data_IF_085111336456
#
_entry.id   IF_085111336456
#
_cell.length_a   1.000
_cell.length_b   1.000
_cell.length_c   1.000
_cell.angle_alpha   90.00
_cell.angle_beta   90.00
_cell.angle_gamma   90.00
#
_symmetry.space_group_name_H-M   'P 1'
#
loop_
_entity.id
_entity.type
_entity.pdbx_description
1 polymer ?
#
# COMPACT_ATOMS: atom_id res chain seq x y z
N UNK A 1 -1.40 -2.94 -12.62
CA UNK A 1 -0.01 -2.50 -11.58
C UNK A 1 1.25 -3.33 -12.07
N UNK A 2 1.74 -2.28 -11.77
CA UNK A 2 3.23 -2.41 -12.23
C UNK A 2 4.22 -2.45 -11.11
N UNK A 3 4.90 -3.26 -10.96
CA UNK A 3 6.09 -3.67 -10.02
C UNK A 3 7.39 -3.26 -9.95
N UNK A 4 7.60 -2.01 -9.57
CA UNK A 4 9.46 -2.00 -9.91
C UNK A 4 10.49 -1.81 -8.79
N UNK A 5 11.18 -1.81 -9.40
CA UNK A 5 12.89 -2.00 -8.26
C UNK A 5 13.35 -3.77 -8.45
N UNK A 6 12.80 -4.47 -9.21
CA UNK A 6 13.02 -5.75 -9.10
C UNK A 6 12.04 -6.59 -8.15
N UNK A 7 12.30 -8.22 -8.18
CA UNK A 7 11.55 -9.06 -7.65
C UNK A 7 11.73 -9.92 -6.31
N UNK A 8 12.61 -9.12 -5.51
CA UNK A 8 13.55 -9.58 -4.45
C UNK A 8 13.22 -8.71 -3.18
N UNK A 9 12.40 -8.81 -2.12
CA UNK A 9 11.94 -7.76 -0.75
C UNK A 9 13.40 -8.12 0.10
N UNK A 10 13.90 -6.98 0.55
CA UNK A 10 14.59 -6.33 1.62
C UNK A 10 14.01 -7.62 2.87
N UNK A 11 12.48 -7.50 3.53
CA UNK A 11 11.90 -7.56 4.54
C UNK A 11 11.15 -9.20 3.62
N UNK A 12 10.44 -9.94 4.97
CA UNK A 12 9.47 -11.07 5.47
C UNK A 12 8.63 -10.72 5.94
N UNK A 13 7.68 -10.37 4.92
CA UNK A 13 6.40 -10.43 5.58
C UNK A 13 5.30 -11.80 5.39
N UNK A 14 4.83 -12.47 6.67
CA UNK A 14 4.36 -13.57 6.57
C UNK A 14 3.57 -13.56 5.66
N UNK A 15 2.38 -12.84 4.53
CA UNK A 15 1.30 -13.28 3.59
C UNK A 15 1.81 -13.06 2.47
N UNK A 16 2.74 -12.50 2.04
CA UNK A 16 3.45 -11.72 0.91
C UNK A 16 4.37 -13.09 0.19
N UNK A 17 3.81 -13.63 -1.34
CA UNK A 17 4.91 -14.69 -1.59
C UNK A 17 6.08 -14.11 -2.36
N UNK A 18 6.21 -12.49 -2.21
CA UNK A 18 7.28 -11.95 -2.97
C UNK A 18 8.85 -12.75 -2.00
N UNK A 19 9.85 -13.11 -3.16
CA UNK A 19 10.97 -13.51 -3.22
C UNK A 19 11.81 -12.51 -2.10
N UNK A 20 12.63 -12.99 -1.18
CA UNK A 20 13.10 -12.59 0.27
C UNK A 20 15.25 -12.90 0.16
N UNK A 21 15.09 -11.44 -0.21
CA UNK A 21 17.05 -11.64 0.04
C UNK A 21 17.60 -10.53 -0.38
N UNK A 22 18.88 -10.41 -0.93
CA UNK A 22 19.17 -9.10 -1.24
C UNK A 22 18.92 -8.78 -2.86
N UNK A 23 18.41 -7.34 -3.07
CA UNK A 23 18.01 -6.75 -4.59
C UNK A 23 19.48 -6.99 -5.56
N UNK A 24 18.67 -7.08 -6.61
CA UNK A 24 19.70 -6.37 -7.77
C UNK A 24 19.68 -4.81 -7.29
N UNK A 25 20.97 -4.44 -8.61
CA UNK A 25 20.36 -3.20 -8.76
C UNK A 25 19.55 -2.78 -9.79
N UNK A 26 19.55 -1.18 -9.60
CA UNK A 26 18.53 -0.61 -10.11
C UNK A 26 18.60 -0.72 -11.55
N UNK A 27 17.23 -0.50 -12.31
CA UNK A 27 17.57 -0.69 -13.65
C UNK A 27 17.37 1.20 -14.79
N UNK A 28 18.15 2.31 -14.76
CA UNK A 28 17.79 3.61 -14.86
C UNK A 28 16.55 3.94 -16.04
N UNK A 29 16.58 2.72 -16.86
CA UNK A 29 15.48 2.79 -18.02
C UNK A 29 13.82 2.03 -17.77
N UNK A 30 14.08 1.35 -16.41
CA UNK A 30 12.70 0.75 -15.97
C UNK A 30 11.60 2.10 -15.51
N UNK A 31 11.84 2.92 -15.36
CA UNK A 31 10.86 4.22 -15.57
C UNK A 31 10.18 4.74 -16.67
N UNK A 32 10.88 4.48 -17.55
CA UNK A 32 10.40 4.98 -18.93
C UNK A 32 9.98 4.01 -19.64
N UNK A 33 10.71 2.54 -19.01
CA UNK A 33 9.51 1.33 -20.00
C UNK A 33 8.34 1.08 -19.23
N UNK A 34 8.24 1.58 -17.85
CA UNK A 34 6.91 1.53 -17.03
C UNK A 34 6.00 2.58 -18.43
N UNK A 35 6.09 3.96 -17.99
CA UNK A 35 5.60 4.68 -18.94
C UNK A 35 5.18 4.57 -20.04
N UNK A 36 6.05 3.84 -20.88
CA UNK A 36 5.95 3.56 -22.35
C UNK A 36 4.86 2.13 -22.41
N UNK A 37 5.09 1.50 -21.15
CA UNK A 37 3.57 0.12 -20.94
C UNK A 37 2.53 0.71 -20.90
N UNK A 38 2.59 1.91 -20.32
CA UNK A 38 1.39 2.55 -19.27
C UNK A 38 0.75 2.98 -20.57
N UNK A 39 1.21 3.72 -21.97
CA UNK A 39 0.99 4.35 -22.95
C UNK A 39 0.47 2.93 -23.86
N UNK A 40 1.23 2.23 -24.16
CA UNK A 40 1.00 0.82 -25.06
C UNK A 40 -0.20 0.49 -24.54
N UNK A 41 -0.75 0.10 -23.38
CA UNK A 41 -2.14 -0.40 -22.90
C UNK A 41 -2.96 0.87 -22.67
N UNK A 42 -2.47 1.97 -22.97
CA UNK A 42 -3.78 3.08 -23.21
C UNK A 42 -4.70 3.20 -21.41
N UNK A 43 -3.80 2.76 -20.59
CA UNK A 43 -4.42 2.69 -19.16
C UNK A 43 -4.83 4.29 -18.53
N UNK A 44 -5.83 4.29 -18.53
CA UNK A 44 -6.47 5.32 -17.84
C UNK A 44 -6.49 5.67 -16.32
N UNK A 45 -5.79 4.54 -16.02
CA UNK A 45 -4.74 4.54 -14.29
C UNK A 45 -3.89 3.38 -14.38
N UNK A 46 -3.01 4.02 -13.52
CA UNK A 46 -2.06 2.67 -13.04
C UNK A 46 -1.45 2.94 -12.15
N UNK A 47 -1.51 1.65 -11.14
CA UNK A 47 -0.73 1.40 -10.07
C UNK A 47 0.79 1.15 -9.89
N UNK A 48 1.55 1.79 -9.26
CA UNK A 48 3.16 1.74 -9.19
C UNK A 48 3.48 0.89 -7.88
N UNK A 49 3.57 0.01 -7.89
CA UNK A 49 4.78 -0.57 -6.20
C UNK A 49 5.67 -1.18 -6.47
N UNK A 50 6.08 -1.52 -5.30
CA UNK A 50 7.67 -1.72 -5.69
C UNK A 50 7.66 -3.08 -4.21
N UNK A 51 8.88 -3.92 -4.41
CA UNK A 51 9.45 -4.59 -3.27
C UNK A 51 9.82 -3.64 -2.44
N UNK A 52 10.36 -3.91 -0.88
CA UNK A 52 10.57 -2.97 0.05
C UNK A 52 12.33 -2.90 -0.26
N UNK A 53 13.21 -1.79 -0.63
CA UNK A 53 14.45 -1.45 -0.89
C UNK A 53 15.19 -0.99 0.63
N UNK A 54 14.66 -1.33 1.63
CA UNK A 54 15.38 -1.05 2.76
C UNK A 54 17.27 -1.01 2.73
N UNK A 55 17.94 -1.58 1.68
CA UNK A 55 19.68 -1.27 1.51
C UNK A 55 19.62 -0.23 0.57
N UNK A 56 18.47 0.69 0.07
CA UNK A 56 18.98 2.11 -0.50
C UNK A 56 18.78 2.71 0.50
N UNK A 57 19.30 4.07 0.31
CA UNK A 57 19.37 5.44 1.58
C UNK A 57 18.15 5.66 1.86
N UNK A 58 17.25 6.11 0.78
CA UNK A 58 15.77 6.68 0.83
C UNK A 58 14.89 5.66 0.72
N UNK A 59 15.38 4.02 0.44
CA UNK A 59 14.57 3.36 0.34
C UNK A 59 13.65 3.22 -0.70
N UNK A 60 14.14 3.86 -1.85
CA UNK A 60 13.86 3.68 -3.43
C UNK A 60 12.92 5.03 -3.31
N UNK A 61 12.55 5.73 -2.71
CA UNK A 61 11.52 6.85 -3.15
C UNK A 61 11.81 7.68 -4.32
N UNK A 62 13.01 7.82 -4.84
CA UNK A 62 13.52 8.92 -5.78
C UNK A 62 13.17 7.78 -7.05
N UNK A 63 13.16 6.98 -6.74
CA UNK A 63 12.60 6.16 -7.88
C UNK A 63 11.61 5.58 -8.33
N UNK A 64 10.74 6.14 -7.26
CA UNK A 64 9.17 6.02 -7.00
C UNK A 64 9.38 7.24 -8.12
N UNK A 65 9.44 8.76 -7.38
CA UNK A 65 9.28 9.95 -7.86
C UNK A 65 9.88 10.06 -9.26
N UNK A 66 10.66 9.61 -9.62
CA UNK A 66 11.35 9.45 -11.51
C UNK A 66 9.91 8.69 -12.13
N UNK A 67 9.64 7.54 -11.98
CA UNK A 67 8.57 6.44 -12.55
C UNK A 67 7.28 7.72 -12.55
N UNK A 68 6.94 8.07 -11.47
CA UNK A 68 5.25 9.22 -11.62
C UNK A 68 5.69 10.25 -12.46
N UNK A 69 6.70 10.77 -12.73
CA UNK A 69 7.07 11.91 -13.38
C UNK A 69 7.16 11.52 -15.30
N UNK A 70 7.97 10.04 -15.14
CA UNK A 70 7.53 9.32 -16.84
C UNK A 70 6.90 9.16 -17.22
N UNK A 71 5.65 8.50 -16.22
CA UNK A 71 4.21 7.99 -16.61
C UNK A 71 3.70 9.22 -16.66
N UNK A 72 3.70 10.36 -15.67
CA UNK A 72 2.73 11.57 -15.77
C UNK A 72 3.31 12.71 -17.51
N UNK A 73 4.02 11.82 -17.75
CA UNK A 73 5.39 13.09 -19.01
C UNK A 73 4.44 12.19 -19.96
N UNK A 74 4.65 10.79 -20.53
CA UNK A 74 4.13 10.43 -21.92
C UNK A 74 2.67 10.26 -21.49
N UNK A 75 2.12 10.32 -20.39
CA UNK A 75 0.56 9.78 -20.43
C UNK A 75 -0.30 10.96 -19.85
N UNK A 76 -0.50 12.15 -20.23
CA UNK A 76 -0.94 13.20 -19.24
C UNK A 76 -2.24 13.30 -18.86
N UNK A 77 -3.51 12.17 -19.71
CA UNK A 77 -4.39 11.83 -18.94
C UNK A 77 -4.66 10.61 -17.86
N UNK A 78 -3.33 10.10 -17.81
CA UNK A 78 -3.42 8.94 -16.77
C UNK A 78 -3.20 9.39 -15.23
N UNK A 79 -4.44 9.05 -14.68
CA UNK A 79 -4.00 9.10 -12.60
C UNK A 79 -3.19 8.30 -12.77
N UNK A 80 -2.40 8.17 -11.89
CA UNK A 80 -1.54 8.00 -10.50
C UNK A 80 -1.49 7.14 -9.84
N UNK A 81 -1.45 5.63 -8.65
CA UNK A 81 -1.27 5.56 -7.83
C UNK A 81 -0.34 4.87 -7.58
N UNK A 82 0.49 5.21 -6.57
CA UNK A 82 1.02 4.73 -5.75
C UNK A 82 0.96 3.94 -4.41
N UNK A 83 2.07 3.13 -4.40
CA UNK A 83 1.70 1.96 -3.41
C UNK A 83 3.01 1.68 -2.62
N UNK A 84 3.37 2.70 -1.82
CA UNK A 84 4.65 2.77 -1.30
C UNK A 84 5.29 1.94 0.08
N UNK A 85 6.26 1.78 0.15
CA UNK A 85 6.68 0.88 1.29
C UNK A 85 6.95 2.21 2.68
N UNK A 86 7.17 1.87 3.85
CA UNK A 86 7.18 2.60 5.50
C UNK A 86 8.30 3.66 5.02
N UNK A 87 9.26 3.12 4.33
CA UNK A 87 10.05 4.12 4.39
C UNK A 87 11.15 4.06 5.44
N UNK A 88 10.84 3.07 6.49
CA UNK A 88 11.47 3.44 7.65
C UNK A 88 11.23 4.66 8.30
N UNK A 89 9.79 5.00 7.97
CA UNK A 89 9.47 6.39 8.47
C UNK A 89 10.48 7.70 8.02
N UNK A 90 11.13 7.67 7.10
CA UNK A 90 11.87 8.97 6.84
C UNK A 90 11.16 9.99 6.06
N UNK A 91 10.92 10.63 6.62
CA UNK A 91 10.26 11.96 5.62
C UNK A 91 10.68 12.43 4.72
N UNK A 92 11.84 12.97 4.33
CA UNK A 92 12.30 13.02 3.09
C UNK A 92 12.41 12.07 2.08
N UNK A 93 12.26 10.86 1.86
CA UNK A 93 11.58 10.01 1.62
C UNK A 93 10.12 10.13 0.95
N UNK A 94 8.92 10.47 2.31
CA UNK A 94 7.89 10.78 1.82
C UNK A 94 7.25 12.10 0.73
N UNK A 95 8.23 12.67 1.46
CA UNK A 95 8.34 14.50 0.44
C UNK A 95 8.88 13.95 -0.87
N UNK A 96 9.76 13.85 -1.34
CA UNK A 96 9.84 13.01 -2.75
C UNK A 96 9.05 11.87 -3.44
N UNK A 97 7.87 11.61 -2.77
CA UNK A 97 6.52 11.01 -3.39
C UNK A 97 5.38 12.26 -3.56
N UNK A 98 5.40 13.35 -2.53
CA UNK A 98 4.46 14.05 -2.18
C UNK A 98 4.51 14.95 -3.17
N UNK A 99 6.35 15.73 -3.43
CA UNK A 99 6.54 16.06 -4.67
C UNK A 99 6.19 15.41 -6.04
N UNK A 100 6.50 14.43 -6.19
CA UNK A 100 5.67 13.61 -7.55
C UNK A 100 4.85 13.72 -7.76
N UNK A 101 3.48 14.26 -6.98
CA UNK A 101 2.19 14.49 -6.80
C UNK A 101 1.28 12.94 -7.75
N UNK A 102 1.39 12.32 -7.24
CA UNK A 102 0.33 10.89 -7.40
C UNK A 102 -1.28 11.58 -7.11
N UNK A 103 -2.21 11.12 -8.14
CA UNK A 103 -3.59 11.09 -7.59
C UNK A 103 -3.69 10.47 -6.44
N UNK A 104 -3.31 9.06 -5.99
CA UNK A 104 -3.19 8.37 -4.62
C UNK A 104 -2.24 8.04 -4.10
N UNK A 105 -2.09 8.21 -2.88
CA UNK A 105 -0.81 7.58 -2.24
C UNK A 105 -1.25 6.58 -1.49
N UNK A 106 -1.11 5.46 -1.50
CA UNK A 106 -1.13 4.50 -0.89
C UNK A 106 0.00 3.68 0.12
N UNK A 107 -0.69 3.20 1.59
CA UNK A 107 0.14 2.71 2.26
C UNK A 107 -0.59 1.66 2.85
N UNK A 108 -0.35 0.27 2.88
CA UNK A 108 -0.68 -0.76 3.58
C UNK A 108 -0.72 -0.71 5.21
N UNK A 109 -1.31 -0.88 6.04
CA UNK A 109 -1.55 -0.95 7.02
C UNK A 109 -1.39 -2.50 7.40
N UNK A 110 -1.80 -3.25 6.51
CA UNK A 110 -2.11 -4.81 5.93
C UNK A 110 -2.90 -5.44 7.11
N UNK A 111 -2.68 -5.23 8.46
CA UNK A 111 -3.48 -5.81 9.74
C UNK A 111 -3.19 -5.51 11.24
N UNK A 112 -3.94 -5.72 11.97
CA UNK A 112 -4.11 -5.03 13.12
C UNK A 112 -2.94 -4.94 13.81
N UNK A 113 -2.88 -3.65 15.08
CA UNK A 113 -1.72 -3.48 15.73
C UNK A 113 -0.83 -5.01 16.66
N UNK A 114 -2.19 -5.73 16.98
CA UNK A 114 -1.53 -7.21 18.25
C UNK A 114 -0.56 -7.71 16.99
N UNK A 115 -1.17 -7.98 15.64
CA UNK A 115 -0.63 -8.63 14.74
C UNK A 115 0.45 -8.13 13.92
N UNK A 116 0.85 -7.03 13.72
CA UNK A 116 1.55 -6.10 13.23
C UNK A 116 3.11 -7.48 13.22
N UNK A 117 3.57 -7.02 14.68
CA UNK A 117 4.88 -7.62 14.57
C UNK A 117 5.62 -9.61 14.48
N UNK A 118 4.23 -9.84 14.23
CA UNK A 118 4.09 -11.71 13.73
C UNK A 118 4.32 -11.45 12.44
N UNK A 119 3.67 -10.44 11.72
CA UNK A 119 3.19 -11.08 10.24
C UNK A 119 3.99 -10.29 9.69
N UNK A 120 4.25 -8.63 10.06
CA UNK A 120 5.20 -7.77 9.42
C UNK A 120 6.06 -7.52 9.69
N UNK A 121 7.07 -8.03 10.63
CA UNK A 121 8.28 -8.57 11.91
C UNK A 121 8.92 -6.93 11.19
N UNK A 122 9.30 -6.22 10.05
CA UNK A 122 10.32 -5.18 10.04
C UNK A 122 9.34 -4.16 9.74
N UNK A 123 7.83 -3.79 9.79
CA UNK A 123 7.00 -2.49 9.91
C UNK A 123 6.59 -2.57 11.47
N UNK A 124 5.83 -1.02 11.02
CA UNK A 124 5.53 -0.85 13.08
C UNK A 124 3.89 -0.18 12.44
N UNK A 125 2.66 -0.38 12.98
CA UNK A 125 1.38 -0.05 12.90
C UNK A 125 1.91 1.40 12.84
N UNK A 126 2.47 2.18 14.10
CA UNK A 126 2.35 3.03 14.44
C UNK A 126 3.20 4.36 13.16
N UNK A 127 3.98 3.54 12.55
CA UNK A 127 5.22 3.73 11.58
C UNK A 127 4.18 3.94 10.31
N UNK A 128 2.99 3.29 10.11
CA UNK A 128 2.36 3.67 8.96
C UNK A 128 1.53 4.54 9.05
N UNK A 129 0.79 4.29 10.23
CA UNK A 129 -0.70 5.77 10.06
C UNK A 129 0.31 6.98 10.55
N UNK A 130 1.42 7.32 11.27
CA UNK A 130 1.85 8.18 10.76
C UNK A 130 2.37 8.63 9.63
N UNK A 131 2.87 7.75 9.05
CA UNK A 131 3.23 7.93 7.20
C UNK A 131 1.87 8.52 6.81
N UNK A 132 0.56 8.17 6.65
CA UNK A 132 -0.63 8.10 6.19
C UNK A 132 -1.08 9.73 6.69
N UNK A 133 -0.78 10.17 7.94
CA UNK A 133 -0.98 11.19 8.54
C UNK A 133 -0.16 12.26 8.09
N UNK A 134 1.06 11.90 8.15
CA UNK A 134 1.94 13.17 7.49
C UNK A 134 1.73 13.54 6.01
N UNK A 135 1.13 12.61 4.82
CA UNK A 135 0.74 12.88 4.14
C UNK A 135 -0.42 13.81 3.96
N UNK A 136 -1.08 13.29 4.60
CA UNK A 136 -2.50 14.35 5.12
C UNK A 136 -2.70 15.52 5.32
N UNK A 137 -1.41 15.91 6.52
CA UNK A 137 -0.90 17.13 7.04
C UNK A 137 -0.61 18.18 6.08
N UNK A 138 0.30 17.64 5.30
CA UNK A 138 1.17 17.93 3.90
C UNK A 138 0.71 18.87 3.05
N UNK A 139 0.97 19.33 1.62
CA UNK A 139 0.66 20.03 0.88
C UNK A 139 0.38 19.24 -0.06
N UNK A 140 0.32 18.14 0.37
CA UNK A 140 -0.39 16.82 -0.89
C UNK A 140 -2.03 17.34 -1.15
N UNK A 141 -2.26 16.83 -2.29
CA UNK A 141 -3.17 17.27 -3.08
C UNK A 141 -4.39 16.12 -3.66
N UNK A 142 -3.36 15.29 -3.46
CA UNK A 142 -4.30 13.67 -4.02
C UNK A 142 -4.62 12.99 -2.58
N UNK A 143 -5.07 11.65 -2.89
CA UNK A 143 -6.31 10.80 -1.88
C UNK A 143 -5.04 10.41 -1.39
N UNK A 144 -5.16 9.96 0.30
CA UNK A 144 -4.79 8.71 0.50
C UNK A 144 -5.39 7.63 1.02
N UNK A 145 -4.63 6.49 0.71
CA UNK A 145 -5.04 5.03 0.98
C UNK A 145 -4.65 4.50 1.36
N UNK A 146 -5.22 3.37 2.50
CA UNK A 146 -4.43 1.94 2.60
C UNK A 146 -5.49 0.81 2.35
N UNK A 147 -5.07 0.10 2.96
CA UNK A 147 -5.29 -1.93 2.84
C UNK A 147 -5.47 -2.34 3.82
N UNK A 148 -6.21 -3.78 4.28
CA UNK A 148 -5.95 -4.60 5.47
C UNK A 148 -6.47 -5.70 5.16
N UNK A 149 -5.80 -6.76 5.18
CA UNK A 149 -5.67 -7.76 5.15
C UNK A 149 -6.75 -8.86 6.17
N UNK A 150 -7.92 -9.34 6.21
CA UNK A 150 -8.72 -9.84 7.28
C UNK A 150 -8.37 -11.46 7.37
N UNK A 151 -8.60 -12.51 8.25
CA UNK A 151 -8.26 -13.66 8.44
C UNK A 151 -6.96 -14.35 8.63
N UNK A 152 -6.33 -13.46 9.64
CA UNK A 152 -5.16 -14.10 9.64
C UNK A 152 -4.86 -13.89 11.23
N UNK A 153 -5.96 -13.89 12.24
CA UNK A 153 -6.24 -13.70 13.16
C UNK A 153 -6.48 -12.58 14.67
N UNK A 154 -6.86 -12.24 13.41
CA UNK A 154 -7.51 -10.66 14.48
C UNK A 154 -9.52 -10.32 14.68
N UNK A 155 -9.55 -9.78 15.48
CA UNK A 155 -10.80 -10.07 16.24
C UNK A 155 -11.74 -8.73 15.25
N UNK A 156 -13.04 -9.00 15.51
CA UNK A 156 -13.18 -7.68 14.52
C UNK A 156 -13.69 -6.79 15.33
N UNK A 157 -13.58 -6.35 16.81
CA UNK A 157 -13.40 -5.48 17.40
C UNK A 157 -11.79 -4.96 17.11
N UNK A 158 -10.89 -5.29 16.90
CA UNK A 158 -9.63 -4.79 16.28
C UNK A 158 -9.24 -4.18 15.12
N UNK A 159 -10.29 -4.61 13.92
CA UNK A 159 -10.58 -3.87 12.43
C UNK A 159 -11.38 -2.74 12.98
N UNK A 160 -12.32 -2.76 13.71
CA UNK A 160 -13.03 -1.95 14.06
C UNK A 160 -12.18 -0.44 14.40
N UNK A 161 -11.57 -1.07 15.52
CA UNK A 161 -10.59 0.01 16.04
C UNK A 161 -9.35 0.80 15.42
N UNK A 162 -8.78 0.06 13.95
CA UNK A 162 -8.17 0.56 13.49
C UNK A 162 -9.10 0.92 12.12
N UNK A 163 -10.17 0.93 12.47
CA UNK A 163 -10.69 1.94 11.18
C UNK A 163 -11.52 3.48 12.16
N UNK A 164 -11.36 3.19 13.31
CA UNK A 164 -11.40 4.80 14.09
C UNK A 164 -10.73 5.20 14.08
N UNK A 165 -9.03 4.91 14.11
CA UNK A 165 -7.96 5.65 14.18
C UNK A 165 -7.84 6.12 12.45
N UNK A 166 -7.78 5.33 11.41
CA UNK A 166 -7.57 5.57 10.40
C UNK A 166 -9.08 7.14 10.35
N UNK A 167 -10.15 7.31 10.67
CA UNK A 167 -11.22 8.16 10.68
C UNK A 167 -10.19 9.26 11.15
N UNK A 168 -9.25 8.98 12.47
CA UNK A 168 -9.34 10.55 12.81
C UNK A 168 -7.65 11.44 12.43
N UNK A 169 -7.39 10.31 11.41
CA UNK A 169 -6.23 10.72 10.62
C UNK A 169 -6.73 11.33 8.69
N UNK A 170 -7.77 11.16 9.04
CA UNK A 170 -8.40 11.61 7.57
C UNK A 170 -8.72 11.14 6.62
N UNK A 171 -8.27 9.53 5.87
CA UNK A 171 -7.87 9.10 5.44
C UNK A 171 -9.00 8.87 4.35
N UNK A 172 -8.63 9.04 2.83
CA UNK A 172 -9.65 9.15 1.93
C UNK A 172 -10.16 7.50 1.62
N UNK A 173 -9.50 6.74 1.83
CA UNK A 173 -9.84 5.74 0.85
C UNK A 173 -9.08 4.00 1.69
N UNK A 174 -9.81 3.49 1.77
CA UNK A 174 -9.78 2.23 2.86
C UNK A 174 -10.04 0.36 2.43
N UNK A 175 -9.45 -0.45 2.07
CA UNK A 175 -9.48 -1.77 1.43
C UNK A 175 -9.45 -2.47 2.26
N UNK A 176 -10.76 -3.42 2.34
CA UNK A 176 -10.78 -4.66 3.35
C UNK A 176 -10.73 -5.71 2.74
N UNK A 177 -9.89 -7.07 2.41
CA UNK A 177 -9.74 -7.95 1.66
C UNK A 177 -9.46 -9.17 2.50
N UNK A 178 -9.77 -10.59 2.00
CA UNK A 178 -9.86 -11.55 2.68
C UNK A 178 -7.94 -12.00 2.40
N UNK A 179 -7.07 -12.88 3.53
CA UNK A 179 -6.27 -13.35 3.43
C UNK A 179 -6.72 -14.72 2.45
N UNK A 180 -5.76 -14.85 1.46
CA UNK A 180 -5.64 -16.09 0.41
C UNK A 180 -4.53 -16.39 0.94
N UNK A 181 -3.57 -17.51 1.64
CA UNK A 181 -2.52 -18.07 1.55
C UNK A 181 -1.86 -18.69 0.48
N UNK A 182 -0.65 -17.73 0.18
CA UNK A 182 -0.08 -17.98 -1.70
C UNK A 182 0.18 -19.39 -1.60
N UNK A 183 1.32 -20.11 -0.07
CA UNK A 183 2.23 -21.41 -0.35
C UNK A 183 1.37 -22.33 0.84
N UNK A 184 1.62 -23.51 1.10
CA UNK A 184 1.88 -23.97 2.29
C UNK A 184 3.10 -23.47 3.28
N UNK A 185 3.62 -22.59 3.00
CA UNK A 185 4.79 -21.92 4.04
C UNK A 185 4.83 -20.78 4.57
N UNK A 186 3.43 -20.03 3.76
CA UNK A 186 2.96 -18.63 4.52
C UNK A 186 1.96 -19.13 5.59
N UNK A 187 1.75 -18.04 5.81
CA UNK A 187 1.24 -17.81 7.53
C UNK A 187 -0.47 -19.06 6.92
N UNK A 188 -1.15 -19.77 8.20
CA UNK A 188 -2.11 -20.26 7.94
C UNK A 188 -3.49 -19.23 7.53
N UNK A 189 -4.50 -19.81 6.81
CA UNK A 189 -5.84 -18.87 7.16
C UNK A 189 -6.20 -19.32 8.52
N UNK A 190 -6.40 -18.19 9.28
CA UNK A 190 -6.79 -18.64 10.52
C UNK A 190 -8.54 -18.71 10.37
N UNK A 191 -9.18 -17.89 9.62
CA UNK A 191 -10.87 -18.12 8.91
C UNK A 191 -10.75 -17.51 7.77
N UNK A 192 -12.24 -17.68 7.24
CA UNK A 192 -12.74 -17.14 6.09
C UNK A 192 -13.70 -16.44 6.68
N UNK A 193 -13.72 -15.18 6.60
CA UNK A 193 -14.60 -13.98 6.81
C UNK A 193 -15.61 -14.07 6.14
N UNK A 194 -16.50 -13.58 7.01
CA UNK A 194 -18.09 -13.92 6.46
C UNK A 194 -18.88 -12.76 5.70
N UNK A 195 -19.31 -12.82 4.76
CA UNK A 195 -19.72 -11.50 3.49
C UNK A 195 -20.65 -10.73 4.53
N UNK A 196 -21.38 -10.90 5.78
CA UNK A 196 -22.02 -10.02 6.24
C UNK A 196 -20.87 -9.02 7.28
N UNK A 197 -19.61 -9.90 7.57
CA UNK A 197 -18.88 -8.97 8.29
C UNK A 197 -18.10 -8.17 8.04
N UNK A 198 -17.69 -8.43 6.09
CA UNK A 198 -17.59 -7.27 5.11
C UNK A 198 -18.48 -5.80 4.85
N UNK A 199 -19.31 -6.53 5.21
CA UNK A 199 -20.90 -5.45 4.70
C UNK A 199 -20.52 -4.51 6.25
N UNK A 200 -20.57 -4.76 7.07
CA UNK A 200 -20.37 -4.32 8.72
C UNK A 200 -19.22 -3.54 8.68
N UNK A 201 -18.28 -3.50 8.11
CA UNK A 201 -16.95 -3.33 8.36
C UNK A 201 -16.75 -1.76 7.20
N UNK A 202 -17.35 -2.38 6.39
CA UNK A 202 -17.90 -1.00 5.41
C UNK A 202 -18.78 0.11 6.25
N UNK A 203 -19.96 -0.45 5.98
CA UNK A 203 -21.00 0.30 7.44
C UNK A 203 -20.32 1.31 8.35
N UNK A 204 -19.61 0.33 9.10
CA UNK A 204 -19.29 0.96 10.62
C UNK A 204 -18.24 2.11 10.06
N UNK A 205 -16.90 1.64 9.03
CA UNK A 205 -16.14 2.85 8.87
C UNK A 205 -16.62 4.01 7.87
N UNK A 206 -17.50 3.60 7.12
CA UNK A 206 -18.03 5.14 6.14
C UNK A 206 -19.27 5.53 7.91
N UNK A 207 -19.66 5.23 8.75
CA UNK A 207 -20.21 5.66 9.96
C UNK A 207 -18.93 6.76 10.64
N UNK A 208 -18.19 6.54 10.53
CA UNK A 208 -16.81 6.97 10.96
C UNK A 208 -16.36 8.05 10.46
N UNK A 209 -17.00 8.76 9.18
CA UNK A 209 -16.49 9.89 8.07
C UNK A 209 -15.43 9.34 7.62
N UNK A 210 -14.96 7.89 7.06
CA UNK A 210 -14.31 7.32 6.11
C UNK A 210 -15.00 7.84 4.97
N UNK A 211 -14.13 8.46 3.91
CA UNK A 211 -15.29 8.64 2.29
C UNK A 211 -15.20 7.55 1.68
N UNK A 212 -14.38 6.61 1.55
CA UNK A 212 -14.31 5.78 0.58
C UNK A 212 -14.05 4.19 0.92
N UNK A 213 -14.87 3.05 1.42
CA UNK A 213 -14.41 1.58 1.74
C UNK A 213 -14.80 0.83 0.68
N UNK A 214 -14.30 0.25 0.34
CA UNK A 214 -14.00 -1.12 -0.50
C UNK A 214 -13.82 -2.05 0.80
N UNK A 215 -14.66 -3.16 0.49
CA UNK A 215 -14.57 -4.37 1.64
C UNK A 215 -14.98 -5.50 1.35
N UNK A 216 -14.51 -6.90 0.38
CA UNK A 216 -14.72 -7.92 0.27
C UNK A 216 -14.52 -9.17 0.38
N UNK A 217 -13.71 -10.36 -0.08
CA UNK A 217 -13.54 -11.12 -0.64
C UNK A 217 -12.37 -11.14 -0.97
N UNK A 218 -13.09 -10.57 -2.27
CA UNK A 218 -11.84 -10.69 -3.50
C UNK A 218 -11.47 -9.11 -3.61
N UNK A 219 -11.83 -8.36 -2.82
CA UNK A 219 -11.12 -6.90 -2.53
C UNK A 219 -9.14 -6.77 -2.61
N UNK A 220 -8.68 -6.10 -3.23
CA UNK A 220 -7.37 -5.87 -2.81
C UNK A 220 -6.83 -4.28 -2.98
N UNK A 221 -5.65 -3.91 -2.43
CA UNK A 221 -5.82 -2.95 -2.75
C UNK A 221 -5.13 -2.02 -4.03
N UNK A 222 -4.38 -2.99 -4.52
CA UNK A 222 -4.15 -2.51 -6.02
C UNK A 222 -4.26 -3.68 -7.03
N UNK A 223 -4.71 -3.67 -8.29
CA UNK A 223 -5.53 -4.51 -9.25
C UNK A 223 -4.36 -4.15 -10.56
#
# INVERSE_FOLDING_TARGET
TFMIMGDTCTRACGFCDVNTGKPCDLDDLEPLRVAESVQTMELTHAVITSVNRDDLPDGGSAFFAKTIHEVKRLNPSTSVEVLIPDFKGDRGAIDNIIEASPEVLNHNLETVPRLQREIRTAASYGRSLSLLQYAKDSAFLGKTKTGLIVGMGEEFEEVIAVLEDLSQINVDIVTIGQYLRPTAKHRPIHRYVDKEEFVKYKSIGESFGIPHIESGPLVRSSY
#
